data_IF_225560360104
#
_entry.id   IF_225560360104
#
_cell.length_a   1.000
_cell.length_b   1.000
_cell.length_c   1.000
_cell.angle_alpha   90.00
_cell.angle_beta   90.00
_cell.angle_gamma   90.00
#
_symmetry.space_group_name_H-M   'P 1'
#
loop_
_entity.id
_entity.type
_entity.pdbx_description
1 polymer ?
#
# COMPACT_ATOMS: atom_id res chain seq x y z
N UNK A 1 13.41 -1.79 25.96
CA UNK A 1 13.20 -1.84 24.51
C UNK A 1 12.20 -2.79 23.93
N UNK A 2 11.12 -2.77 23.79
CA UNK A 2 9.96 -3.85 23.34
C UNK A 2 10.18 -4.45 21.71
N UNK A 3 10.08 -5.74 21.41
CA UNK A 3 10.51 -6.41 19.96
C UNK A 3 9.23 -5.71 19.14
N UNK A 4 9.67 -5.31 17.98
CA UNK A 4 8.88 -4.73 17.11
C UNK A 4 9.02 -5.49 15.62
N UNK A 5 9.29 -6.78 15.60
CA UNK A 5 9.36 -7.65 15.02
C UNK A 5 7.89 -8.38 14.67
N UNK A 6 7.47 -8.45 13.03
CA UNK A 6 6.15 -9.15 12.74
C UNK A 6 6.48 -9.76 11.43
N UNK A 7 5.33 -10.63 11.13
CA UNK A 7 5.46 -11.15 9.77
C UNK A 7 4.27 -11.20 8.86
N UNK A 8 4.37 -10.64 7.70
CA UNK A 8 3.44 -11.07 7.16
C UNK A 8 3.51 -12.17 5.52
N UNK A 9 2.86 -12.79 6.12
CA UNK A 9 2.87 -14.40 5.55
C UNK A 9 4.30 -14.94 5.87
N UNK A 10 4.67 -14.97 4.56
CA UNK A 10 6.56 -15.26 4.77
C UNK A 10 7.49 -14.51 4.89
N UNK A 11 6.97 -13.27 4.78
CA UNK A 11 8.15 -12.11 5.12
C UNK A 11 8.12 -11.86 6.01
N UNK A 12 9.78 -11.64 6.49
CA UNK A 12 9.79 -11.14 8.09
C UNK A 12 9.94 -9.78 8.05
N UNK A 13 9.85 -9.20 8.82
CA UNK A 13 9.87 -7.34 9.47
C UNK A 13 10.84 -7.08 10.34
N UNK A 14 11.31 -6.56 10.48
CA UNK A 14 11.54 -5.80 11.59
C UNK A 14 11.27 -5.09 12.52
N UNK A 15 10.19 -4.21 12.07
CA UNK A 15 9.02 -3.51 12.88
C UNK A 15 7.83 -3.41 11.94
N UNK A 16 6.76 -3.12 12.14
CA UNK A 16 5.00 -3.19 11.61
C UNK A 16 5.49 -1.94 10.99
N UNK A 17 6.24 -1.13 10.42
CA UNK A 17 5.82 0.08 9.84
C UNK A 17 6.86 -0.09 8.16
N UNK A 18 6.13 0.37 7.37
CA UNK A 18 6.26 0.44 5.51
C UNK A 18 5.70 1.75 5.33
N UNK A 19 6.46 2.16 4.01
CA UNK A 19 5.53 3.23 3.67
C UNK A 19 5.05 2.59 2.12
N UNK A 20 3.99 3.45 1.91
CA UNK A 20 3.13 3.63 0.63
C UNK A 20 3.04 3.46 -0.75
N UNK A 21 3.19 2.68 -1.40
CA UNK A 21 3.35 3.19 -3.19
C UNK A 21 2.77 4.40 -3.39
N UNK A 22 3.97 4.97 -4.02
CA UNK A 22 3.37 6.26 -4.86
C UNK A 22 3.70 7.66 -4.01
N UNK A 23 4.01 7.41 -2.76
CA UNK A 23 4.45 8.36 -2.20
C UNK A 23 5.82 8.64 -1.26
N UNK A 24 7.07 7.57 -1.77
CA UNK A 24 8.16 7.24 -1.37
C UNK A 24 9.18 6.86 -2.93
N UNK A 25 8.52 7.29 -3.53
CA UNK A 25 9.36 7.05 -4.78
C UNK A 25 10.10 5.44 -4.99
N UNK A 26 11.20 5.29 -5.10
CA UNK A 26 11.76 3.68 -5.11
C UNK A 26 13.23 3.88 -3.90
N UNK A 27 12.85 4.46 -3.11
CA UNK A 27 13.71 4.81 -1.94
C UNK A 27 14.51 5.81 -1.22
N UNK A 28 15.36 5.90 -2.69
CA UNK A 28 16.34 6.61 -2.64
C UNK A 28 16.28 7.76 -2.47
N UNK A 29 15.04 8.85 -2.76
CA UNK A 29 15.12 9.88 -2.90
C UNK A 29 14.89 10.33 -1.69
N UNK A 30 14.82 9.53 -0.44
CA UNK A 30 14.32 10.03 1.09
C UNK A 30 16.04 9.35 1.70
N UNK A 31 16.59 8.97 1.30
CA UNK A 31 18.14 8.10 1.57
C UNK A 31 18.70 9.72 2.84
N UNK A 32 18.57 10.88 2.16
CA UNK A 32 18.73 11.75 2.51
C UNK A 32 18.34 12.88 4.08
N UNK A 33 17.22 12.10 4.44
CA UNK A 33 16.22 12.45 5.35
C UNK A 33 16.53 11.55 6.55
N UNK A 34 16.09 10.29 6.46
CA UNK A 34 16.49 9.21 6.94
C UNK A 34 17.26 8.02 6.22
N UNK A 35 17.78 7.05 7.28
CA UNK A 35 18.14 5.68 7.43
C UNK A 35 17.40 4.45 6.79
N UNK A 36 16.90 4.30 5.64
CA UNK A 36 16.44 3.63 5.28
C UNK A 36 16.06 1.94 6.04
N UNK A 37 16.90 1.79 5.90
CA UNK A 37 17.57 0.47 6.76
C UNK A 37 16.72 0.31 8.27
N UNK A 38 16.42 1.64 8.72
CA UNK A 38 15.64 1.64 9.94
C UNK A 38 13.88 1.03 9.64
N UNK A 39 13.59 0.92 8.24
CA UNK A 39 12.17 0.59 8.11
C UNK A 39 11.92 -0.87 8.48
N UNK A 40 10.49 -1.19 8.56
CA UNK A 40 10.39 -2.48 8.11
C UNK A 40 10.15 -3.09 6.40
N UNK A 41 9.84 -2.46 5.61
CA UNK A 41 9.78 -2.10 4.05
C UNK A 41 9.17 -1.19 3.48
N UNK A 42 9.82 -1.00 2.26
CA UNK A 42 9.78 0.30 1.43
C UNK A 42 8.67 -0.37 0.48
N UNK A 43 7.21 -0.02 -0.12
CA UNK A 43 6.75 -0.34 -1.24
C UNK A 43 6.86 0.81 -2.20
N UNK A 44 7.66 0.53 -3.29
CA UNK A 44 8.35 1.59 -4.30
C UNK A 44 7.15 1.43 -4.79
N UNK A 45 7.35 2.38 -6.12
CA UNK A 45 6.64 3.24 -7.03
C UNK A 45 5.92 2.08 -7.80
N UNK A 46 4.64 2.14 -8.21
CA UNK A 46 3.46 1.39 -8.79
C UNK A 46 4.48 1.11 -10.44
N UNK A 47 3.97 -0.22 -10.66
CA UNK A 47 5.47 -0.90 -12.00
C UNK A 47 4.43 -1.44 -12.90
N UNK A 48 4.19 -1.29 -14.30
CA UNK A 48 3.13 -1.54 -14.73
C UNK A 48 4.39 -2.52 -15.79
N UNK A 49 4.05 -3.21 -16.66
CA UNK A 49 4.79 -4.40 -17.60
C UNK A 49 4.83 -3.59 -19.21
N UNK A 50 4.27 -2.41 -19.31
CA UNK A 50 4.72 -0.94 -20.03
C UNK A 50 4.52 0.11 -19.60
N UNK A 51 5.55 0.97 -20.18
CA UNK A 51 5.74 2.60 -19.94
C UNK A 51 4.34 2.78 -19.76
N UNK A 52 3.87 4.08 -18.90
CA UNK A 52 2.87 4.84 -18.73
C UNK A 52 3.09 6.39 -18.00
N UNK A 53 3.10 6.88 -18.64
CA UNK A 53 3.36 8.82 -18.98
C UNK A 53 2.59 9.38 -17.76
N UNK A 54 0.83 8.33 -17.17
CA UNK A 54 -0.15 9.67 -16.53
C UNK A 54 -0.96 10.12 -17.03
N UNK A 55 -1.61 10.48 -16.04
CA UNK A 55 -2.70 11.60 -16.52
C UNK A 55 -1.86 13.25 -16.56
N UNK A 56 -2.80 13.77 -17.54
CA UNK A 56 -2.51 15.11 -17.89
C UNK A 56 -2.86 15.78 -16.76
N UNK A 57 -1.89 17.37 -16.20
CA UNK A 57 -2.34 18.11 -14.97
C UNK A 57 -2.94 18.97 -15.15
N UNK A 58 -3.70 19.75 -14.27
CA UNK A 58 -3.16 19.44 -12.50
C UNK A 58 -3.89 17.70 -12.27
N UNK A 59 -2.65 17.38 -11.34
CA UNK A 59 -2.79 15.47 -11.19
C UNK A 59 -3.24 15.43 -9.33
N UNK A 60 -2.77 17.05 -8.93
CA UNK A 60 -3.04 16.91 -7.31
C UNK A 60 -3.65 18.22 -6.57
N UNK A 61 -4.63 17.77 -5.84
CA UNK A 61 -5.22 18.90 -5.31
C UNK A 61 -5.40 18.55 -3.74
N UNK A 62 -5.03 19.69 -2.89
CA UNK A 62 -5.24 20.00 -1.47
C UNK A 62 -6.48 19.80 -1.13
N UNK A 63 -7.31 19.24 -0.12
CA UNK A 63 -8.64 19.35 0.79
C UNK A 63 -8.02 20.17 1.86
N UNK A 64 -9.34 19.89 2.92
CA UNK A 64 -9.00 20.67 4.33
C UNK A 64 -8.44 19.48 5.30
N UNK A 65 -8.50 18.25 5.26
CA UNK A 65 -7.86 17.69 5.78
C UNK A 65 -7.34 15.98 5.14
N UNK A 66 -6.43 16.22 3.86
CA UNK A 66 -5.83 15.54 3.00
C UNK A 66 -5.48 15.76 1.63
N UNK A 67 -5.68 15.60 0.72
CA UNK A 67 -4.89 15.36 -0.70
C UNK A 67 -5.77 14.66 -1.57
N UNK A 68 -6.38 15.01 -2.48
CA UNK A 68 -6.51 14.33 -3.89
C UNK A 68 -5.72 14.15 -4.94
N UNK A 69 -5.23 13.25 -5.43
CA UNK A 69 -4.40 12.75 -6.50
C UNK A 69 -5.18 11.75 -7.65
N UNK A 70 -4.45 12.33 -8.92
CA UNK A 70 -4.91 11.88 -10.14
C UNK A 70 -4.02 11.31 -10.94
N UNK A 71 -2.64 11.01 -10.39
CA UNK A 71 -1.45 10.71 -11.55
C UNK A 71 -1.50 9.76 -12.71
N UNK A 72 -2.08 8.36 -12.01
CA UNK A 72 -2.61 7.85 -13.45
C UNK A 72 -1.76 6.57 -13.98
N UNK A 73 -0.73 6.06 -12.48
CA UNK A 73 0.24 5.32 -12.61
C UNK A 73 1.38 5.09 -13.51
N UNK A 74 2.06 6.84 -13.69
CA UNK A 74 3.16 7.33 -13.99
C UNK A 74 4.23 6.21 -13.68
N UNK A 75 5.14 5.80 -14.91
CA UNK A 75 6.01 4.77 -14.48
C UNK A 75 6.64 4.47 -15.55
N UNK A 76 8.24 3.77 -16.11
CA UNK A 76 8.67 3.16 -16.88
C UNK A 76 8.73 1.78 -17.47
N UNK A 77 8.11 1.21 -16.75
CA UNK A 77 7.47 -0.40 -16.96
C UNK A 77 8.65 -1.21 -16.18
N UNK A 78 8.29 -2.40 -16.27
CA UNK A 78 9.12 -3.59 -15.64
C UNK A 78 10.38 -3.50 -16.39
N UNK A 79 10.50 -3.50 -16.98
CA UNK A 79 11.99 -3.94 -17.39
C UNK A 79 12.62 -2.71 -17.47
N UNK A 80 12.52 -1.42 -17.43
CA UNK A 80 13.86 -0.25 -17.12
C UNK A 80 13.58 -0.51 -15.01
N UNK A 81 12.29 -1.00 -14.25
CA UNK A 81 12.76 -1.18 -13.56
C UNK A 81 13.84 -2.44 -12.82
N UNK A 82 13.68 -3.21 -13.85
CA UNK A 82 14.65 -4.50 -13.34
C UNK A 82 16.14 -4.21 -13.98
N UNK A 83 15.78 -2.95 -14.93
CA UNK A 83 17.74 -2.78 -15.33
C UNK A 83 18.41 -1.75 -15.24
N UNK A 84 17.45 -0.77 -14.69
CA UNK A 84 17.63 0.67 -13.70
C UNK A 84 17.62 0.40 -12.53
N UNK A 85 16.30 0.28 -11.85
CA UNK A 85 16.20 0.65 -10.73
C UNK A 85 16.40 -0.36 -9.51
N UNK A 86 16.20 -1.50 -9.97
CA UNK A 86 16.88 -2.73 -8.77
C UNK A 86 18.01 -3.02 -8.70
N UNK A 87 18.77 -2.13 -9.50
CA UNK A 87 20.45 -2.29 -9.09
C UNK A 87 20.99 -1.49 -8.31
N UNK A 88 20.27 -0.54 -7.84
CA UNK A 88 20.96 0.85 -7.14
C UNK A 88 19.64 0.45 -5.73
N UNK A 89 18.74 -0.40 -5.57
CA UNK A 89 17.65 -0.49 -4.20
C UNK A 89 18.08 -1.58 -3.27
N UNK A 90 18.71 -2.88 -4.53
CA UNK A 90 18.91 -4.64 -4.01
C UNK A 90 19.45 -4.84 -3.07
N UNK A 91 20.11 -3.87 -2.52
CA UNK A 91 21.39 -3.82 -1.57
C UNK A 91 20.75 -3.14 -0.32
N UNK A 92 19.94 -2.35 -0.14
CA UNK A 92 19.55 -1.66 1.63
C UNK A 92 18.73 -2.29 2.11
N UNK A 93 19.09 -2.45 3.59
CA UNK A 93 19.27 -4.02 4.37
C UNK A 93 17.23 -3.49 5.02
N UNK A 94 16.47 -2.85 3.95
CA UNK A 94 15.17 -3.00 4.59
C UNK A 94 14.60 -4.12 3.46
N UNK A 95 12.72 -4.72 3.54
CA UNK A 95 12.28 -5.27 2.62
C UNK A 95 12.02 -4.12 1.56
N UNK A 96 12.43 -4.31 0.01
CA UNK A 96 12.28 -3.66 -0.82
C UNK A 96 11.08 -4.35 -1.59
N UNK A 97 9.84 -4.19 -1.67
CA UNK A 97 8.57 -4.43 -1.74
C UNK A 97 7.71 -4.17 -3.42
N UNK A 98 7.60 -4.73 -4.55
CA UNK A 98 7.53 -3.80 -6.02
C UNK A 98 6.21 -3.42 -5.65
N UNK A 99 5.63 -2.40 -6.13
CA UNK A 99 3.93 -2.60 -5.77
C UNK A 99 3.92 -2.95 -7.67
N UNK A 100 2.92 -3.94 -7.74
CA UNK A 100 2.79 -4.19 -9.44
C UNK A 100 1.27 -3.67 -9.74
N UNK A 101 1.16 -3.30 -10.80
CA UNK A 101 -0.24 -3.05 -11.53
C UNK A 101 -0.54 -3.52 -13.08
N UNK A 102 -1.60 -3.77 -13.54
CA UNK A 102 -1.81 -3.88 -14.83
C UNK A 102 -3.17 -3.44 -15.73
N UNK A 103 -3.25 -3.70 -16.68
CA UNK A 103 -4.70 -3.65 -17.35
C UNK A 103 -5.14 -4.59 -17.62
N UNK A 104 -4.71 -5.67 -17.26
CA UNK A 104 -5.53 -7.15 -17.83
C UNK A 104 -4.92 -7.74 -17.02
N UNK A 105 -5.28 -8.99 -16.76
CA UNK A 105 -4.89 -10.16 -16.32
C UNK A 105 -3.54 -10.76 -16.45
N UNK A 106 -2.93 -10.65 -17.68
CA UNK A 106 -2.09 -10.91 -18.15
C UNK A 106 -0.58 -10.03 -17.95
N UNK A 107 -0.96 -8.92 -18.35
CA UNK A 107 -0.27 -7.44 -17.59
C UNK A 107 0.29 -7.81 -16.44
N UNK A 108 -0.78 -8.20 -15.45
CA UNK A 108 -0.36 -8.33 -13.89
C UNK A 108 0.46 -9.60 -13.97
N UNK A 109 0.33 -10.92 -14.51
CA UNK A 109 1.00 -12.34 -14.64
C UNK A 109 2.55 -12.10 -15.03
N UNK A 110 2.66 -11.33 -16.34
CA UNK A 110 3.53 -10.84 -16.75
C UNK A 110 4.56 -10.25 -15.92
N UNK A 111 4.56 -9.07 -14.91
CA UNK A 111 5.10 -7.89 -14.88
C UNK A 111 5.52 -8.64 -13.86
N UNK A 112 4.58 -9.44 -12.59
CA UNK A 112 4.71 -10.20 -11.63
C UNK A 112 6.38 -11.47 -12.34
N UNK A 113 5.98 -12.03 -13.06
CA UNK A 113 6.94 -13.12 -13.54
C UNK A 113 8.63 -12.48 -13.79
N UNK A 114 7.85 -11.26 -14.37
CA UNK A 114 9.67 -10.66 -14.72
C UNK A 114 10.02 -10.17 -13.27
N UNK A 115 9.37 -9.76 -11.99
CA UNK A 115 9.52 -9.46 -10.53
C UNK A 115 10.27 -10.46 -9.88
N UNK A 116 9.54 -11.40 -10.46
CA UNK A 116 10.08 -13.01 -9.30
C UNK A 116 11.58 -13.57 -9.59
N UNK A 117 12.04 -13.35 -10.89
CA UNK A 117 13.13 -13.21 -11.05
C UNK A 117 14.20 -12.47 -10.75
N UNK A 118 13.82 -11.68 -9.66
CA UNK A 118 14.79 -10.49 -9.19
C UNK A 118 15.20 -11.11 -7.40
N UNK A 119 16.61 -12.13 -7.32
CA UNK A 119 16.54 -12.91 -5.71
C UNK A 119 16.32 -11.21 -4.86
N UNK A 120 16.59 -10.50 -4.28
CA UNK A 120 16.61 -9.47 -3.81
C UNK A 120 15.37 -9.11 -3.32
N UNK A 121 14.42 -9.07 -4.64
CA UNK A 121 12.76 -9.04 -3.92
C UNK A 121 11.85 -9.69 -3.23
N UNK A 122 11.83 -9.06 -1.97
CA UNK A 122 11.12 -10.62 -1.42
C UNK A 122 9.71 -10.78 -1.46
N UNK A 123 8.92 -9.23 -2.28
CA UNK A 123 7.43 -9.96 -1.99
C UNK A 123 7.21 -8.84 -2.64
N UNK A 124 5.88 -8.93 -3.44
CA UNK A 124 5.18 -7.71 -4.16
C UNK A 124 3.80 -7.31 -4.05
N UNK A 125 3.74 -6.04 -3.76
CA UNK A 125 1.86 -5.32 -3.50
C UNK A 125 1.28 -5.38 -4.61
N UNK A 126 0.20 -6.14 -4.96
CA UNK A 126 -0.72 -6.23 -6.40
C UNK A 126 -1.60 -5.05 -5.88
N UNK A 127 -1.55 -4.06 -7.15
CA UNK A 127 -2.76 -2.90 -6.90
C UNK A 127 -3.82 -3.23 -8.14
N UNK A 128 -4.82 -4.08 -7.65
CA UNK A 128 -6.26 -4.14 -8.02
C UNK A 128 -6.90 -3.33 -7.63
N UNK A 129 -6.67 -1.90 -7.26
CA UNK A 129 -7.48 -1.16 -7.31
C UNK A 129 -7.78 -0.15 -8.37
N UNK A 130 -6.61 0.30 -9.27
CA UNK A 130 -6.71 1.27 -10.46
C UNK A 130 -7.74 1.37 -11.22
N UNK A 131 -8.45 2.41 -10.85
CA UNK A 131 -9.90 2.59 -11.98
C UNK A 131 -9.70 3.33 -13.34
N UNK A 132 -8.53 2.97 -13.78
CA UNK A 132 -7.90 3.64 -14.85
C UNK A 132 -7.57 2.37 -15.79
N UNK A 133 -9.11 1.59 -16.24
CA UNK A 133 -8.88 0.74 -17.75
C UNK A 133 -9.58 1.74 -18.55
N UNK A 134 -9.02 2.78 -19.38
CA UNK A 134 -9.27 3.00 -20.96
C UNK A 134 -9.75 1.68 -22.06
N UNK A 135 -11.35 1.60 -22.35
CA UNK A 135 -11.89 0.75 -22.90
C UNK A 135 -12.57 0.05 -22.66
N UNK A 136 -13.72 0.56 -20.80
CA UNK A 136 -14.94 -0.12 -20.44
C UNK A 136 -14.39 -1.05 -19.65
N UNK A 137 -13.06 -1.35 -19.14
CA UNK A 137 -12.75 -2.80 -18.03
C UNK A 137 -13.19 -1.80 -16.69
N UNK A 138 -14.04 -2.73 -15.97
CA UNK A 138 -14.36 -2.70 -14.65
C UNK A 138 -12.87 -3.10 -13.78
N UNK A 139 -12.55 -1.55 -12.72
CA UNK A 139 -11.14 -2.24 -11.48
C UNK A 139 -11.58 -3.07 -10.97
N UNK A 140 -10.92 -4.33 -11.20
CA UNK A 140 -10.75 -5.50 -10.74
C UNK A 140 -11.00 -5.85 -9.38
N UNK A 141 -10.39 -5.23 -8.65
CA UNK A 141 -10.59 -5.09 -7.39
C UNK A 141 -11.96 -4.42 -6.68
N UNK A 142 -12.86 -4.48 -7.63
CA UNK A 142 -14.46 -3.94 -7.08
C UNK A 142 -15.19 -4.96 -6.87
N UNK A 143 -15.07 -6.48 -8.01
CA UNK A 143 -15.62 -7.34 -7.83
C UNK A 143 -14.65 -8.89 -7.47
N UNK A 144 -15.44 -9.68 -6.64
CA UNK A 144 -14.51 -11.15 -6.06
C UNK A 144 -14.24 -11.91 -6.91
N UNK A 145 -14.95 -11.73 -8.25
CA UNK A 145 -14.63 -12.68 -9.03
C UNK A 145 -13.23 -11.79 -10.11
N UNK A 146 -13.30 -10.64 -10.00
CA UNK A 146 -12.05 -9.36 -11.01
C UNK A 146 -10.87 -9.75 -10.21
N UNK A 147 -11.12 -9.54 -8.56
CA UNK A 147 -9.94 -9.74 -8.00
C UNK A 147 -9.32 -10.86 -8.16
N UNK A 148 -10.23 -12.07 -7.42
CA UNK A 148 -9.98 -13.67 -7.88
C UNK A 148 -8.84 -14.26 -9.12
N UNK A 149 -9.50 -13.00 -10.37
CA UNK A 149 -9.09 -13.75 -11.48
C UNK A 149 -7.18 -13.24 -11.72
N UNK A 150 -6.98 -11.77 -11.39
CA UNK A 150 -6.04 -11.73 -11.21
C UNK A 150 -5.15 -11.88 -10.02
N UNK A 151 -5.14 -12.84 -9.08
CA UNK A 151 -4.52 -13.17 -7.89
C UNK A 151 -4.47 -14.47 -8.23
N UNK A 152 -4.94 -15.40 -8.96
CA UNK A 152 -4.96 -16.42 -9.39
C UNK A 152 -3.72 -16.49 -10.37
N UNK A 153 -3.95 -15.71 -11.42
CA UNK A 153 -2.84 -15.78 -12.92
C UNK A 153 -1.82 -15.22 -12.19
N UNK A 154 -1.53 -14.16 -11.12
CA UNK A 154 0.20 -13.93 -10.57
C UNK A 154 0.18 -15.01 -9.81
N UNK A 155 -0.46 -15.68 -8.94
CA UNK A 155 -0.05 -16.78 -8.30
C UNK A 155 0.78 -18.30 -8.89
N UNK A 156 -0.27 -18.22 -10.09
CA UNK A 156 0.92 -19.12 -10.69
C UNK A 156 2.17 -18.85 -11.20
N UNK A 157 2.53 -17.46 -11.11
CA UNK A 157 4.04 -17.08 -11.31
C UNK A 157 4.55 -16.61 -10.91
N UNK A 158 4.24 -16.32 -9.78
CA UNK A 158 4.90 -15.56 -8.46
C UNK A 158 4.85 -16.17 -7.44
N UNK A 159 6.21 -17.02 -6.53
CA UNK A 159 6.43 -18.12 -5.70
C UNK A 159 6.28 -17.37 -4.33
N UNK A 160 6.97 -16.28 -4.47
CA UNK A 160 7.47 -14.89 -3.27
C UNK A 160 5.97 -14.91 -2.39
N UNK A 161 6.04 -14.07 -1.13
CA UNK A 161 5.06 -13.44 -0.69
C UNK A 161 4.33 -12.53 -1.52
N UNK A 162 3.12 -12.45 -1.81
CA UNK A 162 1.88 -12.01 -2.53
C UNK A 162 0.74 -11.17 -1.68
N UNK A 163 0.66 -10.10 -1.66
CA UNK A 163 0.11 -8.78 -0.69
C UNK A 163 -0.45 -8.43 -1.90
N UNK A 164 -1.87 -8.23 -1.67
CA UNK A 164 -3.13 -7.62 -2.36
C UNK A 164 -3.82 -6.41 -1.97
N UNK A 165 -3.44 -5.78 -2.65
CA UNK A 165 -3.78 -3.94 -2.13
C UNK A 165 -5.22 -3.74 -2.43
N UNK A 166 -6.51 -3.77 -1.58
CA UNK A 166 -7.88 -3.70 -1.61
C UNK A 166 -8.18 -2.35 -2.06
N UNK A 167 -9.33 -2.14 -2.57
CA UNK A 167 -9.79 -0.86 -2.93
C UNK A 167 -10.97 -0.44 -1.68
N UNK A 168 -11.05 0.56 -1.43
CA UNK A 168 -12.22 1.15 -0.53
C UNK A 168 -13.72 1.60 -1.22
N UNK A 169 -13.48 1.31 -2.31
CA UNK A 169 -14.72 2.06 -3.53
C UNK A 169 -15.44 0.68 -4.25
N UNK A 170 -16.08 -0.07 -2.51
CA UNK A 170 -16.62 -1.42 -2.41
C UNK A 170 -17.68 -1.41 -1.39
N UNK A 171 -18.94 -2.35 -1.23
CA UNK A 171 -20.26 -2.49 -0.38
C UNK A 171 -19.27 -3.02 0.79
N UNK A 172 -18.50 -4.00 0.21
CA UNK A 172 -17.99 -5.01 1.70
C UNK A 172 -16.46 -5.44 1.16
N UNK A 173 -15.81 -4.37 1.99
CA UNK A 173 -14.02 -5.57 1.84
C UNK A 173 -13.59 -6.93 2.02
N UNK A 174 -14.45 -7.14 2.89
CA UNK A 174 -14.45 -8.49 3.54
C UNK A 174 -14.39 -9.46 2.88
N UNK A 175 -15.43 -9.62 1.59
CA UNK A 175 -15.77 -10.27 0.57
C UNK A 175 -14.32 -10.28 -0.45
N UNK A 176 -14.59 -9.20 -0.52
CA UNK A 176 -12.91 -9.23 -1.39
C UNK A 176 -12.10 -10.23 -1.05
N UNK A 177 -11.47 -9.21 0.44
CA UNK A 177 -10.63 -10.10 0.67
C UNK A 177 -10.64 -11.15 0.92
N UNK A 178 -11.85 -12.04 1.37
CA UNK A 178 -11.65 -13.54 1.43
C UNK A 178 -11.41 -14.26 -0.17
N UNK A 179 -11.75 -13.26 -0.80
CA UNK A 179 -11.59 -14.13 -2.46
C UNK A 179 -10.48 -13.99 -2.85
N UNK A 180 -9.59 -13.07 -2.45
CA UNK A 180 -8.05 -12.83 -2.60
C UNK A 180 -7.46 -13.84 -2.08
N UNK A 181 -8.00 -13.94 -0.68
CA UNK A 181 -7.21 -15.08 -0.03
C UNK A 181 -7.07 -16.66 -0.01
N UNK A 182 -8.33 -16.94 -0.94
CA UNK A 182 -9.03 -18.08 -1.58
C UNK A 182 -7.92 -18.70 -2.75
N UNK A 183 -7.84 -17.41 -3.32
CA UNK A 183 -6.70 -17.49 -4.36
C UNK A 183 -5.25 -17.53 -3.99
N UNK A 184 -4.78 -17.57 -2.95
CA UNK A 184 -3.35 -17.61 -2.42
C UNK A 184 -2.79 -16.79 -2.58
N UNK A 185 -3.39 -15.00 -1.83
CA UNK A 185 -2.93 -13.99 -1.26
C UNK A 185 -2.14 -14.74 0.10
N UNK A 186 -0.53 -14.22 0.43
CA UNK A 186 -0.23 -14.52 1.74
C UNK A 186 -0.66 -13.04 2.52
N UNK A 187 -1.20 -12.30 2.14
CA UNK A 187 -1.51 -11.03 3.32
C UNK A 187 -2.24 -10.08 1.97
N UNK A 188 -3.04 -9.32 2.61
CA UNK A 188 -3.67 -7.86 2.25
C UNK A 188 -3.20 -6.67 2.64
N UNK A 189 -3.46 -5.38 1.90
CA UNK A 189 -2.97 -4.29 2.13
C UNK A 189 -4.37 -3.59 2.61
N UNK A 190 -4.95 -2.88 3.21
CA UNK A 190 -6.21 -1.77 2.60
C UNK A 190 -5.85 -0.62 3.53
N UNK A 191 -6.28 0.62 3.10
CA UNK A 191 -7.12 0.82 1.93
C UNK A 191 -6.46 1.45 0.88
N UNK A 192 -6.65 1.20 -0.34
CA UNK A 192 -6.83 2.53 -1.18
C UNK A 192 -7.19 3.62 -1.68
N UNK A 193 -6.88 4.83 -2.20
CA UNK A 193 -7.52 5.92 -2.07
C UNK A 193 -9.08 5.74 -2.21
N UNK A 194 -9.83 6.58 -1.36
CA UNK A 194 -11.16 6.71 -1.87
C UNK A 194 -11.42 7.96 -2.79
N UNK A 195 -12.35 7.65 -3.70
CA UNK A 195 -13.10 8.51 -4.89
C UNK A 195 -13.37 9.83 -4.42
N UNK A 196 -12.89 10.86 -4.90
CA UNK A 196 -13.35 12.08 -4.27
C UNK A 196 -13.42 13.11 -5.59
N UNK A 197 -13.47 14.18 -5.23
CA UNK A 197 -13.76 15.50 -6.20
C UNK A 197 -13.47 16.88 -5.78
N UNK A 198 -13.12 17.57 -6.90
CA UNK A 198 -12.76 19.22 -5.79
C UNK A 198 -13.08 19.66 -7.18
N UNK A 199 -13.60 21.39 -6.66
CA UNK A 199 -14.37 22.05 -7.82
C UNK A 199 -13.61 23.52 -7.63
N UNK A 200 -12.53 24.33 -8.68
CA UNK A 200 -12.57 25.81 -8.82
C UNK A 200 -13.78 26.22 -9.78
N UNK A 201 -14.75 27.17 -8.09
CA UNK A 201 -16.19 27.50 -8.66
C UNK A 201 -15.92 29.11 -9.19
N UNK A 202 -14.62 29.40 -9.70
CA UNK A 202 -14.24 30.56 -10.32
C UNK A 202 -14.41 30.38 -11.83
N UNK A 203 -13.60 29.31 -11.81
CA UNK A 203 -13.21 28.46 -13.19
C UNK A 203 -14.71 27.14 -13.60
N UNK A 204 -15.12 27.09 -12.79
CA UNK A 204 -16.70 26.13 -12.97
C UNK A 204 -16.05 24.91 -13.33
N UNK A 205 -15.06 24.72 -13.13
CA UNK A 205 -14.36 23.22 -13.36
C UNK A 205 -13.65 22.12 -12.12
N UNK A 206 -13.40 20.83 -12.86
CA UNK A 206 -12.50 20.43 -11.50
C UNK A 206 -10.87 20.69 -11.31
N UNK A 207 -10.44 20.48 -9.91
CA UNK A 207 -8.95 20.98 -9.72
C UNK A 207 -8.24 19.89 -10.14
N UNK A 208 -8.77 18.93 -10.68
CA UNK A 208 -8.38 18.05 -11.29
C UNK A 208 -8.35 17.48 -12.96
N UNK A 209 -6.84 17.04 -13.42
CA UNK A 209 -7.50 17.28 -15.07
C UNK A 209 -8.48 15.82 -15.56
N UNK A 210 -8.94 15.15 -14.73
CA UNK A 210 -9.71 13.95 -14.82
C UNK A 210 -10.95 13.93 -14.05
N UNK A 211 -11.22 14.81 -13.80
CA UNK A 211 -12.70 15.36 -12.97
C UNK A 211 -12.62 14.70 -11.50
N UNK A 212 -12.58 13.80 -11.20
CA UNK A 212 -12.48 12.71 -9.93
C UNK A 212 -10.34 12.97 -9.41
N UNK A 213 -10.39 11.91 -8.51
CA UNK A 213 -9.37 11.17 -8.02
C UNK A 213 -9.34 10.88 -6.70
N UNK A 214 -8.12 10.03 -6.34
CA UNK A 214 -8.27 9.34 -4.79
C UNK A 214 -7.84 10.08 -3.77
N UNK A 215 -9.27 10.24 -2.62
CA UNK A 215 -8.49 11.12 -1.62
C UNK A 215 -7.92 10.74 -0.48
N UNK A 216 -6.91 10.99 -0.20
CA UNK A 216 -6.13 10.51 1.17
C UNK A 216 -5.28 11.44 1.82
N UNK A 217 -5.20 10.79 3.12
CA UNK A 217 -4.73 11.72 4.15
C UNK A 217 -5.42 11.74 5.45
N UNK A 218 -5.30 12.61 6.43
CA UNK A 218 -5.92 11.98 7.89
C UNK A 218 -7.45 11.96 7.63
N UNK A 219 -8.30 12.38 6.77
CA UNK A 219 -10.18 12.37 6.42
C UNK A 219 -10.14 11.34 6.36
N UNK A 220 -9.42 10.13 5.47
CA UNK A 220 -9.90 8.77 5.18
C UNK A 220 -9.61 8.01 6.22
N UNK A 221 -8.51 8.43 7.58
CA UNK A 221 -8.67 7.62 8.74
C UNK A 221 -9.28 6.45 9.22
N UNK A 222 -10.66 7.09 9.78
CA UNK A 222 -11.78 6.35 10.38
C UNK A 222 -12.26 5.36 9.52
N UNK A 223 -12.38 5.66 8.09
CA UNK A 223 -13.04 4.37 6.90
C UNK A 223 -11.70 3.51 6.96
N UNK A 224 -10.57 3.92 7.26
CA UNK A 224 -9.60 2.85 6.52
C UNK A 224 -9.51 1.69 7.98
N UNK A 225 -9.67 2.35 8.93
CA UNK A 225 -9.53 1.52 10.66
C UNK A 225 -10.72 0.63 10.66
N UNK A 226 -12.13 0.86 10.17
CA UNK A 226 -12.67 0.58 10.38
C UNK A 226 -13.17 -0.89 9.30
N UNK A 227 -12.57 -0.45 8.00
CA UNK A 227 -11.87 -1.72 7.10
C UNK A 227 -11.23 -2.50 7.15
N UNK A 228 -10.29 -1.83 8.06
CA UNK A 228 -9.00 -2.94 8.54
C UNK A 228 -9.94 -3.69 10.04
N UNK A 229 -10.13 -3.17 10.37
CA UNK A 229 -11.18 -3.92 11.76
C UNK A 229 -12.12 -5.35 11.39
N UNK A 230 -12.64 -4.66 10.32
CA UNK A 230 -13.84 -5.37 9.45
C UNK A 230 -12.67 -6.93 8.74
N UNK A 231 -11.81 -6.45 8.33
CA UNK A 231 -11.47 -7.66 7.22
C UNK A 231 -10.07 -8.33 7.90
N UNK A 232 -9.65 -8.19 9.21
CA UNK A 232 -8.99 -9.12 10.24
C UNK A 232 -9.93 -9.53 10.52
N UNK A 233 -10.70 -10.12 10.78
CA UNK A 233 -11.74 -10.89 11.65
C UNK A 233 -12.40 -11.75 10.41
N UNK A 234 -12.07 -10.98 9.07
CA UNK A 234 -12.99 -11.64 7.72
C UNK A 234 -11.54 -13.07 7.03
N UNK A 235 -10.65 -12.95 7.50
CA UNK A 235 -9.34 -12.74 6.42
C UNK A 235 -8.86 -13.92 7.62
N UNK A 236 -7.83 -15.11 7.41
CA UNK A 236 -6.57 -15.72 8.46
C UNK A 236 -5.12 -15.38 7.74
N UNK A 237 -5.26 -14.93 6.66
CA UNK A 237 -3.95 -14.34 6.78
C UNK A 237 -3.80 -12.26 7.13
N UNK A 238 -2.31 -12.70 7.43
CA UNK A 238 -1.96 -11.09 7.67
C UNK A 238 -2.62 -9.87 6.94
N UNK A 239 -3.03 -9.00 7.75
CA UNK A 239 -3.89 -7.36 7.43
C UNK A 239 -2.29 -6.26 7.19
N UNK A 240 -2.27 -5.59 6.47
CA UNK A 240 -1.44 -4.63 6.42
C UNK A 240 -2.18 -3.38 6.27
N UNK A 241 -2.60 -2.45 7.08
CA UNK A 241 -3.25 -1.03 7.56
C UNK A 241 -2.51 -0.05 6.75
N UNK A 242 -3.56 0.60 6.35
CA UNK A 242 -3.22 2.21 5.61
C UNK A 242 -4.39 2.97 5.23
N UNK A 243 -4.03 4.57 5.83
CA UNK A 243 -4.94 5.24 5.26
C UNK A 243 -5.07 6.35 5.91
N UNK A 244 -3.99 7.81 6.36
CA UNK A 244 -4.72 8.73 7.06
C UNK A 244 -3.39 8.02 8.11
N UNK A 245 -2.53 7.50 8.44
CA UNK A 245 -1.76 7.44 9.67
C UNK A 245 -0.54 8.64 9.36
N UNK A 246 -0.68 9.52 10.33
CA UNK A 246 0.41 10.93 11.01
C UNK A 246 1.03 10.89 11.73
N UNK A 247 0.79 9.60 12.42
CA UNK A 247 2.08 9.35 14.07
C UNK A 247 1.68 8.07 14.58
N UNK A 248 2.80 7.84 15.35
CA UNK A 248 2.52 6.75 16.06
C UNK A 248 1.06 6.19 16.84
N UNK A 249 0.68 7.23 17.46
CA UNK A 249 -0.48 6.90 18.02
C UNK A 249 -1.77 6.36 16.98
N UNK A 250 -1.53 6.98 15.26
CA UNK A 250 -2.59 6.47 14.27
C UNK A 250 -2.23 5.19 14.15
N UNK A 251 -0.78 4.44 14.11
CA UNK A 251 -0.22 3.81 14.49
C UNK A 251 -0.77 2.32 14.67
N UNK A 252 -0.65 2.47 15.98
CA UNK A 252 -1.24 1.97 16.98
C UNK A 252 -2.54 1.47 17.19
N UNK A 253 -3.18 2.23 16.69
CA UNK A 253 -4.80 2.02 16.70
C UNK A 253 -5.41 1.44 15.79
N UNK A 254 -4.17 0.98 14.32
CA UNK A 254 -4.45 0.23 13.06
C UNK A 254 -4.15 -1.13 14.05
N UNK A 255 -2.71 -1.47 14.25
CA UNK A 255 -2.61 -2.43 15.12
C UNK A 255 -3.52 -2.99 16.27
N UNK A 256 -4.03 -2.23 16.99
CA UNK A 256 -5.12 -2.57 17.49
C UNK A 256 -6.49 -3.19 17.02
N UNK A 257 -6.88 -2.50 16.04
CA UNK A 257 -7.65 -3.10 14.79
C UNK A 257 -7.82 -4.31 14.28
N UNK A 258 -6.27 -5.21 14.40
CA UNK A 258 -6.29 -6.04 13.90
C UNK A 258 -4.83 -5.77 12.22
N UNK A 259 -4.25 -4.82 12.35
CA UNK A 259 -3.28 -4.86 11.42
C UNK A 259 -2.23 -5.05 11.93
N UNK A 260 -1.28 -6.38 11.27
CA UNK A 260 0.05 -7.46 11.92
C UNK A 260 0.91 -5.65 11.10
N UNK A 261 0.74 -5.10 10.13
CA UNK A 261 1.64 -3.91 9.88
C UNK A 261 1.11 -2.91 8.91
N UNK A 262 1.62 -1.75 8.86
CA UNK A 262 1.04 -0.41 8.76
C UNK A 262 1.95 -0.11 7.56
N UNK A 263 1.01 0.86 6.52
CA UNK A 263 2.01 1.64 5.51
C UNK A 263 1.68 3.35 5.87
N UNK A 264 2.53 4.20 6.18
CA UNK A 264 2.78 5.28 5.94
C UNK A 264 2.69 6.18 4.56
N UNK A 265 1.45 6.83 4.05
CA UNK A 265 1.38 7.17 2.85
C UNK A 265 1.59 8.81 2.47
N UNK A 266 0.43 9.57 2.51
CA UNK A 266 0.06 11.16 2.08
C UNK A 266 1.06 11.93 3.27
N UNK A 267 1.23 11.81 4.46
CA UNK A 267 1.83 11.92 5.87
C UNK A 267 3.84 11.90 4.80
N UNK A 268 4.22 11.35 4.49
CA UNK A 268 5.90 11.10 4.11
C UNK A 268 6.21 12.74 3.11
N UNK A 269 4.74 13.39 2.63
CA UNK A 269 5.23 14.61 1.71
C UNK A 269 4.97 15.52 2.41
N UNK A 270 4.51 15.16 3.74
CA UNK A 270 4.36 17.04 4.99
C UNK A 270 5.61 16.62 5.50
N UNK A 271 6.14 15.54 6.25
CA UNK A 271 7.42 15.06 6.90
C UNK A 271 7.81 14.00 6.42
N UNK A 272 9.14 13.74 5.70
CA UNK A 272 10.18 13.20 5.39
C UNK A 272 10.45 11.81 5.98
N UNK A 273 10.44 12.38 7.42
CA UNK A 273 11.15 11.57 8.44
C UNK A 273 10.05 10.79 8.87
N UNK A 274 8.54 11.02 9.15
CA UNK A 274 7.79 10.56 9.94
C UNK A 274 7.52 8.94 10.29
N UNK A 275 8.09 8.25 9.05
CA UNK A 275 8.06 6.16 9.14
C UNK A 275 9.34 6.50 10.29
N UNK A 276 10.06 6.90 10.18
CA UNK A 276 11.11 6.60 11.58
C UNK A 276 10.51 7.00 13.21
N UNK A 277 10.06 8.33 12.92
CA UNK A 277 9.45 8.75 14.30
C UNK A 277 8.14 7.92 14.14
N UNK A 278 7.81 7.22 13.56
CA UNK A 278 6.11 6.31 14.00
C UNK A 278 6.81 5.14 14.37
N UNK A 279 8.57 4.51 13.91
CA UNK A 279 8.61 3.35 14.40
C UNK A 279 9.36 3.39 16.06
N UNK A 280 9.74 4.54 16.09
CA UNK A 280 10.21 5.14 17.58
C UNK A 280 9.03 5.03 19.06
N UNK A 281 7.94 5.80 18.15
CA UNK A 281 6.79 6.25 18.88
C UNK A 281 5.67 4.67 19.54
N UNK A 282 5.84 3.52 17.98
CA UNK A 282 5.71 2.19 18.94
C UNK A 282 6.50 2.19 20.06
N UNK A 283 7.44 1.88 19.65
CA UNK A 283 8.32 1.06 21.03
C UNK A 283 8.31 2.07 22.07
N UNK A 284 8.55 3.33 22.05
CA UNK A 284 8.28 4.15 23.23
C UNK A 284 6.82 3.69 23.76
N UNK A 285 5.56 3.79 23.08
CA UNK A 285 4.61 3.75 24.00
C UNK A 285 4.49 2.19 24.31
N UNK A 286 5.07 0.72 23.48
CA UNK A 286 5.10 -0.29 24.16
C UNK A 286 5.74 -0.19 25.55
N UNK A 287 6.86 0.38 25.45
CA UNK A 287 8.01 0.69 27.02
C UNK A 287 7.36 1.08 28.13
N UNK A 288 6.06 2.19 27.69
CA UNK A 288 5.71 2.52 28.74
C UNK A 288 4.40 1.90 29.09
N UNK A 289 3.97 1.00 29.01
CA UNK A 289 2.95 0.34 28.77
C UNK A 289 3.07 -0.99 29.47
N UNK A 290 4.62 -1.52 29.99
CA UNK A 290 5.16 -2.68 29.54
C UNK A 290 4.59 -4.06 29.17
N UNK A 291 5.07 -3.55 27.66
CA UNK A 291 4.26 -5.02 26.88
C UNK A 291 5.93 -5.24 26.07
N UNK A 292 6.12 -6.17 26.09
CA UNK A 292 7.60 -6.92 25.79
C UNK A 292 7.55 -6.79 24.28
N UNK A 293 6.40 -7.28 23.31
CA UNK A 293 6.11 -7.36 22.29
C UNK A 293 5.15 -6.94 21.40
N UNK A 294 5.51 -6.05 20.04
CA UNK A 294 4.64 -5.52 19.48
C UNK A 294 3.39 -6.57 19.61
N UNK A 295 3.49 -7.32 18.63
CA UNK A 295 2.58 -8.61 18.74
C UNK A 295 0.89 -8.89 19.72
N UNK A 296 1.41 -8.83 21.10
CA UNK A 296 0.69 -8.36 21.82
C UNK A 296 -0.56 -7.73 22.05
N UNK A 297 -0.32 -6.48 20.60
CA UNK A 297 -1.26 -5.54 20.35
C UNK A 297 -2.08 -5.65 19.66
N UNK A 298 -1.60 -6.66 18.37
CA UNK A 298 -2.30 -6.99 17.09
C UNK A 298 -4.06 -7.41 17.49
N UNK A 299 -4.68 -7.11 16.95
CA UNK A 299 -6.38 -7.49 17.59
C UNK A 299 -6.62 -7.18 19.06
N UNK A 300 -5.99 -6.22 19.82
CA UNK A 300 -6.02 -6.26 21.45
C UNK A 300 -7.05 -5.47 21.15
N UNK A 301 -8.11 -4.60 20.71
CA UNK A 301 -9.24 -4.08 20.76
C UNK A 301 -10.35 -5.06 21.22
N UNK A 302 -10.72 -3.95 22.50
CA UNK A 302 -11.70 -4.84 23.68
C UNK A 302 -13.20 -4.38 23.02
N UNK A 303 -14.24 -5.12 22.95
CA UNK A 303 -15.41 -4.62 22.40
C UNK A 303 -16.16 -4.56 23.75
#
# INVERSE_FOLDING_TARGET
>A
MAQLNVNIGRLALKNPVMTASGTFGYGTEFSDFIDLDRLGGIIVKGTTLLPREGNDYPRMAETASGMLNCVGLQNKGVDYFCEKIYPEIKDYGTNMIVNVSGSTVEDYALCAERIAALPNIPAIELNISCPNVKNGGMAFGVTCAGAASVVKAVRKVYPKTLIVKLSPNVTDIAEIARAVEAEGADSVSLINTLMGMSIDIERRRSRLSIGTGGLSGPAVKPVALRMVWQVARAVNIPVVGLGGIMNATDAIEFLMAGATAIEIGTANFIDPTVTVKVVEGIGEWLDRHGIADVNEIIGALEQ
#
